data_IF_442666150115
#
_entry.id   IF_442666150115
#
_cell.length_a   1.000
_cell.length_b   1.000
_cell.length_c   1.000
_cell.angle_alpha   90.00
_cell.angle_beta   90.00
_cell.angle_gamma   90.00
#
_symmetry.space_group_name_H-M   'P 1'
#
loop_
_entity.id
_entity.type
_entity.pdbx_description
1 polymer ?
#
# COMPACT_ATOMS: atom_id res chain seq x y z
N UNK A 1 26.23 -18.32 0.88
CA UNK A 1 24.74 -18.86 1.20
C UNK A 1 24.37 -17.87 0.01
N UNK A 2 23.80 -18.99 -1.35
CA UNK A 2 22.37 -18.32 -2.66
C UNK A 2 21.49 -18.54 -1.40
N UNK A 3 20.97 -17.35 -1.43
CA UNK A 3 19.58 -16.83 -0.94
C UNK A 3 18.82 -17.11 -1.83
N UNK A 4 17.36 -17.87 -1.23
CA UNK A 4 16.67 -18.71 -2.09
C UNK A 4 15.47 -17.60 -2.32
N UNK A 5 15.00 -17.14 -2.97
CA UNK A 5 14.50 -16.14 -3.38
C UNK A 5 12.41 -16.72 -3.26
N UNK A 6 12.25 -18.19 -3.07
CA UNK A 6 11.16 -18.59 -2.74
C UNK A 6 11.04 -18.91 -0.82
N UNK A 7 12.35 -19.14 -0.30
CA UNK A 7 12.04 -18.82 1.21
C UNK A 7 12.06 -16.92 1.33
N UNK A 8 12.53 -16.41 1.07
CA UNK A 8 12.38 -15.35 1.43
C UNK A 8 10.79 -14.66 0.84
N UNK A 9 10.36 -14.95 -0.30
CA UNK A 9 9.25 -14.41 -0.70
C UNK A 9 8.28 -15.15 0.20
N UNK A 10 8.33 -16.19 1.01
CA UNK A 10 6.95 -16.67 1.88
C UNK A 10 7.28 -16.35 3.01
N UNK A 11 8.25 -15.65 3.37
CA UNK A 11 8.64 -15.12 4.59
C UNK A 11 8.21 -13.78 4.78
N UNK A 12 8.16 -13.17 4.00
CA UNK A 12 7.35 -11.69 3.44
C UNK A 12 5.85 -11.95 3.33
N UNK A 13 4.88 -13.07 2.84
CA UNK A 13 3.68 -13.22 3.24
C UNK A 13 3.47 -13.69 4.71
N UNK A 14 4.68 -13.87 5.20
CA UNK A 14 4.07 -14.88 6.57
C UNK A 14 3.85 -13.77 7.16
N UNK A 15 4.74 -12.75 7.02
CA UNK A 15 4.91 -11.25 8.20
C UNK A 15 3.47 -10.94 7.70
N UNK A 16 3.53 -10.47 6.02
CA UNK A 16 2.23 -9.46 6.03
C UNK A 16 0.91 -10.08 6.33
N UNK A 17 0.73 -11.37 6.50
CA UNK A 17 -0.18 -12.42 6.94
C UNK A 17 -0.63 -11.76 9.26
N UNK A 18 0.59 -11.53 9.40
CA UNK A 18 0.89 -11.84 10.85
C UNK A 18 0.17 -10.07 11.34
N UNK A 19 0.61 -9.13 10.55
CA UNK A 19 0.58 -7.72 10.29
C UNK A 19 -0.98 -7.32 10.86
N UNK A 20 -1.73 -8.24 9.74
CA UNK A 20 -3.20 -8.30 9.49
C UNK A 20 -3.43 -8.58 10.42
N UNK A 21 -3.50 -9.75 11.21
CA UNK A 21 -4.01 -10.54 12.35
C UNK A 21 -3.64 -9.60 13.41
N UNK A 22 -2.25 -9.29 13.89
CA UNK A 22 -2.77 -8.22 14.86
C UNK A 22 -2.82 -7.06 14.89
N UNK A 23 -2.96 -6.77 13.54
CA UNK A 23 -4.04 -5.53 13.46
C UNK A 23 -5.68 -5.42 13.84
N UNK A 24 -6.04 -6.78 13.33
CA UNK A 24 -7.25 -7.00 13.45
C UNK A 24 -7.70 -7.53 14.77
N UNK A 25 -6.27 -7.79 15.49
CA UNK A 25 -6.76 -7.94 16.97
C UNK A 25 -6.59 -7.04 18.07
N UNK A 26 -5.78 -6.01 17.60
CA UNK A 26 -5.08 -4.90 18.40
C UNK A 26 -6.19 -4.03 18.51
N UNK A 27 -7.90 -4.13 17.98
CA UNK A 27 -9.06 -3.74 19.14
C UNK A 27 -9.41 -2.15 19.21
N UNK A 28 -8.55 -1.50 18.27
CA UNK A 28 -8.85 -0.04 18.29
C UNK A 28 -10.31 0.57 18.27
N UNK A 29 -10.68 0.83 19.51
CA UNK A 29 -12.41 1.31 19.04
C UNK A 29 -12.52 1.55 17.71
N UNK A 30 -13.84 1.16 17.26
CA UNK A 30 -14.75 1.11 15.85
C UNK A 30 -14.03 2.25 14.96
N UNK A 31 -12.55 2.50 14.48
CA UNK A 31 -12.13 3.14 13.84
C UNK A 31 -12.70 2.80 12.16
N UNK A 32 -13.64 4.00 11.71
CA UNK A 32 -14.30 4.27 10.70
C UNK A 32 -12.90 3.59 9.78
N UNK A 33 -13.08 2.36 8.95
CA UNK A 33 -11.76 2.06 8.08
C UNK A 33 -11.90 2.58 6.70
N UNK A 34 -10.31 3.30 7.44
CA UNK A 34 -10.10 4.05 5.96
C UNK A 34 -9.96 3.28 5.09
N UNK A 35 -10.60 3.64 3.54
CA UNK A 35 -9.91 2.62 2.15
C UNK A 35 -10.22 4.26 1.06
N UNK A 36 -8.95 3.46 0.30
CA UNK A 36 -8.45 4.34 -0.68
C UNK A 36 -8.08 3.72 -1.77
N UNK A 37 -8.51 4.23 -3.15
CA UNK A 37 -8.23 3.61 -4.00
C UNK A 37 -7.27 4.42 -5.15
N UNK A 38 -6.83 3.89 -5.85
CA UNK A 38 -6.13 5.16 -6.74
C UNK A 38 -5.40 4.38 -7.78
N UNK A 39 -5.24 5.07 -8.81
CA UNK A 39 -4.18 4.69 -9.79
C UNK A 39 -3.46 5.59 -10.97
N UNK A 40 -3.93 5.44 -11.96
CA UNK A 40 -3.50 6.24 -12.86
C UNK A 40 -4.81 6.07 -14.72
N UNK A 41 -4.75 7.01 -15.07
CA UNK A 41 -5.47 7.06 -16.65
C UNK A 41 -4.83 7.96 -17.66
N UNK A 42 -3.86 6.99 -18.24
CA UNK A 42 -2.49 7.34 -18.78
C UNK A 42 -1.72 8.13 -18.20
N UNK A 43 -1.03 9.57 -18.24
CA UNK A 43 -0.31 9.87 -17.34
C UNK A 43 -0.67 10.93 -15.95
N UNK A 44 -2.08 10.58 -15.95
CA UNK A 44 -3.05 11.81 -15.28
C UNK A 44 -3.57 10.91 -13.91
N UNK A 45 -2.53 10.76 -12.84
CA UNK A 45 -2.83 10.47 -11.38
C UNK A 45 -4.22 10.48 -11.13
N UNK A 46 -5.24 9.68 -10.64
CA UNK A 46 -6.60 9.40 -9.96
C UNK A 46 -6.39 8.71 -9.07
N UNK A 47 -8.31 8.98 -8.23
CA UNK A 47 -8.02 8.26 -7.09
C UNK A 47 -9.34 8.48 -6.63
N UNK A 48 -9.81 7.96 -5.16
CA UNK A 48 -11.09 8.08 -4.44
C UNK A 48 -10.70 7.69 -3.44
N UNK A 49 -11.05 8.32 -1.91
CA UNK A 49 -10.97 7.84 -0.96
C UNK A 49 -12.44 8.08 0.24
N UNK A 50 -13.07 7.56 1.08
CA UNK A 50 -13.78 7.57 2.34
C UNK A 50 -13.31 8.43 3.43
N UNK A 51 -12.09 8.96 3.21
CA UNK A 51 -11.53 10.06 4.31
C UNK A 51 -10.44 11.15 3.17
N UNK A 52 -10.67 12.57 3.66
CA UNK A 52 -10.08 13.59 2.78
C UNK A 52 -7.95 13.33 2.79
N UNK A 53 -7.89 13.16 4.33
CA UNK A 53 -6.76 13.20 4.53
C UNK A 53 -5.80 11.95 3.29
N UNK A 54 -6.37 10.36 3.81
CA UNK A 54 -6.66 9.13 3.24
C UNK A 54 -6.65 10.21 1.64
N UNK A 55 -7.49 10.36 0.72
CA UNK A 55 -6.93 10.87 -0.91
C UNK A 55 -6.02 11.51 -0.93
N UNK A 56 -5.40 12.68 -0.50
CA UNK A 56 -3.98 12.90 -0.14
C UNK A 56 -3.21 12.02 -0.25
N UNK A 57 -2.89 11.01 0.92
CA UNK A 57 -2.11 10.23 0.52
C UNK A 57 -2.43 9.31 -0.36
N UNK A 58 -3.06 8.97 -0.86
CA UNK A 58 -2.96 8.31 -2.46
C UNK A 58 -2.75 8.96 -3.42
N UNK A 59 -3.06 9.93 -3.35
CA UNK A 59 -2.77 10.80 -4.52
C UNK A 59 -1.00 11.24 -4.41
N UNK A 60 -0.18 11.33 -3.51
CA UNK A 60 0.94 11.44 -3.13
C UNK A 60 1.58 10.04 -3.36
N UNK A 61 1.19 8.99 -2.96
CA UNK A 61 2.07 7.62 -3.13
C UNK A 61 1.97 7.36 -4.52
N UNK A 62 0.83 7.82 -5.62
CA UNK A 62 0.98 8.07 -7.13
C UNK A 62 1.62 8.38 -7.22
N UNK A 63 1.76 9.74 -7.50
CA UNK A 63 2.51 10.71 -8.13
C UNK A 63 4.10 10.45 -7.62
N UNK A 64 4.88 9.78 -6.25
CA UNK A 64 5.71 8.82 -6.00
C UNK A 64 6.34 8.21 -6.86
N UNK A 65 5.39 6.76 -7.08
CA UNK A 65 5.59 5.84 -8.06
C UNK A 65 5.62 6.05 -9.11
N UNK A 66 4.95 6.93 -9.73
CA UNK A 66 5.38 8.03 -11.43
C UNK A 66 6.45 8.64 -11.62
N UNK A 67 6.98 9.23 -10.48
CA UNK A 67 8.36 9.64 -10.16
C UNK A 67 9.60 8.94 -10.34
N UNK A 68 9.46 7.88 -9.67
CA UNK A 68 9.87 6.90 -9.74
C UNK A 68 10.53 6.31 -10.79
N UNK A 69 9.02 5.55 -11.74
CA UNK A 69 9.28 5.19 -13.20
C UNK A 69 9.87 6.17 -14.22
N UNK A 70 9.72 7.84 -13.97
CA UNK A 70 10.09 8.44 -14.93
C UNK A 70 11.88 8.54 -14.83
N UNK A 71 12.09 8.20 -13.82
CA UNK A 71 13.76 8.89 -13.02
C UNK A 71 14.03 6.83 -13.38
N UNK A 72 13.49 6.18 -13.31
CA UNK A 72 14.08 4.76 -13.61
C UNK A 72 14.40 4.03 -15.08
N UNK A 73 13.74 5.05 -16.11
CA UNK A 73 13.79 5.19 -17.80
C UNK A 73 14.88 5.74 -17.79
#
# INVERSE_FOLDING_TARGET
MKVNLLVVGLALILIGILIVIFSSLSGTEKYETKIAVGGFIGPIPFGWANDPKMFKWILVLIAAVAALFFFMK
#
